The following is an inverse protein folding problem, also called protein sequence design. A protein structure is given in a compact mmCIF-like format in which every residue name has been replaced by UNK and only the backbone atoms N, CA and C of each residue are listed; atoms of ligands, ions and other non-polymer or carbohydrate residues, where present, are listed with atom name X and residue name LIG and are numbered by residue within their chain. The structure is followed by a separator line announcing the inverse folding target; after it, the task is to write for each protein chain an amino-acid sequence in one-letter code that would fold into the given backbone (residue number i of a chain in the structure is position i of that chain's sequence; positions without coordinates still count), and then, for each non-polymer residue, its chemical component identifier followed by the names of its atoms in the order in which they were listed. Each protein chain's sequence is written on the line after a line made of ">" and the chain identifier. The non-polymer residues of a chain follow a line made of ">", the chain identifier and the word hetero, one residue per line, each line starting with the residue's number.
data_IF_455696727859
#
_entry.id   IF_455696727859
#
_cell.length_a   1.000
_cell.length_b   1.000
_cell.length_c   1.000
_cell.angle_alpha   90.00
_cell.angle_beta   90.00
_cell.angle_gamma   90.00
#
_symmetry.space_group_name_H-M   'P 1'
#
loop_
_entity.id
_entity.type
_entity.pdbx_description
1 polymer ?
#
# COMPACT_ATOMS: atom_id res chain seq x y z
N UNK A 1 -5.04 12.65 5.68
CA UNK A 1 -5.38 11.14 4.60
C UNK A 1 -3.78 10.86 4.11
N UNK A 2 -4.02 9.46 4.46
CA UNK A 2 -2.86 8.63 3.33
C UNK A 2 -2.82 7.47 2.80
N UNK A 3 -2.12 7.26 1.38
CA UNK A 3 -2.50 5.94 0.88
C UNK A 3 -1.51 4.28 1.65
N UNK A 4 -1.83 3.84 1.52
CA UNK A 4 -1.67 2.66 2.29
C UNK A 4 -1.28 1.38 1.30
N UNK A 5 0.15 0.98 1.65
CA UNK A 5 0.66 0.20 0.75
C UNK A 5 -0.16 -1.25 1.24
N UNK A 6 -0.01 -2.58 0.79
CA UNK A 6 -0.36 -4.35 1.32
C UNK A 6 1.03 -4.24 2.10
N UNK A 7 2.78 -3.85 2.44
CA UNK A 7 3.11 -4.10 2.50
C UNK A 7 3.44 -3.45 4.07
N UNK A 8 2.39 -2.51 4.34
CA UNK A 8 1.85 -2.06 5.87
C UNK A 8 1.78 -2.48 6.48
N UNK A 9 0.38 -3.08 6.39
CA UNK A 9 -0.98 -4.17 6.91
C UNK A 9 -0.22 -5.08 7.17
N UNK A 10 0.76 -5.83 6.05
CA UNK A 10 1.34 -7.34 6.17
C UNK A 10 2.46 -7.15 7.64
N UNK A 11 3.06 -6.03 7.56
CA UNK A 11 4.29 -5.73 8.69
C UNK A 11 3.45 -5.53 9.80
N UNK A 12 2.55 -5.11 9.93
CA UNK A 12 1.52 -4.68 11.63
C UNK A 12 1.06 -5.85 11.67
N UNK A 13 0.01 -6.71 10.74
CA UNK A 13 -0.20 -8.16 11.10
C UNK A 13 0.59 -9.24 11.45
N UNK A 14 2.26 -8.99 10.99
CA UNK A 14 2.93 -10.02 11.08
C UNK A 14 3.62 -9.85 12.51
N UNK A 15 3.38 -8.33 13.06
CA UNK A 15 4.23 -7.86 13.88
C UNK A 15 5.74 -7.61 14.10
N UNK A 16 6.17 -7.08 12.51
CA UNK A 16 7.69 -6.78 12.49
C UNK A 16 8.07 -5.50 13.11
N UNK A 17 9.31 -5.70 13.11
CA UNK A 17 9.55 -4.43 14.05
C UNK A 17 9.69 -3.25 13.35
N UNK A 18 8.98 -3.00 12.67
CA UNK A 18 8.48 -1.10 12.07
C UNK A 18 6.91 -1.25 12.45
N UNK A 19 5.91 -2.52 13.40
CA UNK A 19 4.38 -2.03 13.62
C UNK A 19 4.41 -1.10 14.22
N UNK A 20 4.92 -0.49 14.94
CA UNK A 20 4.68 0.89 16.24
C UNK A 20 4.75 2.38 15.66
N UNK A 21 6.25 2.19 14.54
CA UNK A 21 5.68 2.99 13.73
C UNK A 21 4.73 3.15 12.47
N UNK A 22 4.31 2.35 11.87
CA UNK A 22 2.99 2.01 11.30
C UNK A 22 2.14 2.71 12.09
N UNK A 23 1.84 2.16 13.00
CA UNK A 23 0.08 2.68 13.63
C UNK A 23 0.42 3.94 14.40
N UNK A 24 1.60 4.37 14.57
CA UNK A 24 1.42 6.01 14.85
C UNK A 24 1.31 6.57 13.78
N UNK A 25 1.49 6.48 12.71
CA UNK A 25 1.66 7.28 11.58
C UNK A 25 0.02 7.05 11.06
N UNK A 26 -0.48 5.68 11.22
CA UNK A 26 -2.14 5.60 10.82
C UNK A 26 -2.99 6.29 11.98
N UNK A 27 -2.71 6.68 13.30
CA UNK A 27 -3.24 7.30 14.17
C UNK A 27 -3.19 8.57 13.75
N UNK A 28 -2.17 9.34 13.56
CA UNK A 28 -1.73 10.71 13.07
C UNK A 28 -2.89 11.11 11.82
N UNK A 29 -2.73 9.88 10.82
CA UNK A 29 -3.67 10.14 10.03
C UNK A 29 -5.05 10.71 9.88
N UNK A 30 -5.87 11.67 9.20
CA UNK A 30 -7.03 11.49 9.32
C UNK A 30 -8.25 10.34 8.42
N UNK A 31 -7.75 8.93 8.29
CA UNK A 31 -8.49 7.98 7.71
C UNK A 31 -7.05 7.78 6.51
N UNK A 32 -6.98 6.91 6.02
CA UNK A 32 -6.40 5.99 5.05
C UNK A 32 -7.15 5.63 3.56
N UNK A 33 -6.52 5.57 2.75
CA UNK A 33 -7.08 5.07 1.13
C UNK A 33 -6.07 3.90 0.22
N UNK A 34 -6.76 2.86 0.44
CA UNK A 34 -6.39 1.45 0.17
C UNK A 34 -6.60 1.46 -1.47
N UNK A 35 -5.85 0.83 -2.26
CA UNK A 35 -6.05 0.40 -3.78
C UNK A 35 -6.92 -0.97 -3.89
N UNK A 36 -8.17 -1.04 -4.51
CA UNK A 36 -8.90 -2.18 -4.78
C UNK A 36 -7.75 -3.04 -5.48
N UNK A 37 -6.71 -2.95 -5.92
CA UNK A 37 -5.76 -3.68 -6.60
C UNK A 37 -5.10 -4.42 -5.42
N UNK A 38 -4.36 -3.51 -4.46
CA UNK A 38 -3.81 -3.82 -3.01
C UNK A 38 -4.80 -5.16 -2.24
N UNK A 39 -6.29 -4.56 -2.05
CA UNK A 39 -6.96 -5.91 -1.23
C UNK A 39 -7.11 -7.13 -1.85
N UNK A 40 -7.17 -7.24 -3.43
CA UNK A 40 -7.21 -8.06 -3.88
C UNK A 40 -5.56 -8.93 -3.52
N UNK A 41 -4.26 -8.22 -3.55
CA UNK A 41 -3.28 -8.65 -3.47
C UNK A 41 -2.83 -9.38 -1.76
N UNK A 42 -3.66 -8.45 -1.05
CA UNK A 42 -3.49 -8.33 0.26
C UNK A 42 -4.15 -9.78 0.62
N UNK A 43 -5.60 -9.99 0.08
CA UNK A 43 -6.18 -11.24 0.29
C UNK A 43 -5.94 -12.58 -0.31
N UNK A 44 -4.81 -12.53 -1.31
CA UNK A 44 -4.18 -13.62 -1.75
C UNK A 44 -2.76 -14.05 -1.04
N UNK A 45 -2.01 -13.19 -0.69
CA UNK A 45 -1.00 -13.01 0.56
C UNK A 45 -1.32 -13.80 1.44
N UNK A 46 -2.73 -13.70 2.18
CA UNK A 46 -3.17 -14.28 3.36
C UNK A 46 -3.79 -15.40 3.12
N UNK A 47 -4.14 -15.75 1.81
CA UNK A 47 -4.55 -17.21 1.52
C UNK A 47 -3.93 -18.01 2.02
N UNK A 48 -3.95 -18.97 2.64
CA UNK A 48 -3.72 -20.28 2.95
C UNK A 48 -3.39 -20.19 4.63
N UNK A 49 -2.82 -19.28 4.84
CA UNK A 49 -2.57 -18.50 6.20
C UNK A 49 -3.85 -18.36 7.15
N UNK A 50 -4.94 -18.90 6.86
CA UNK A 50 -6.16 -19.21 7.97
C UNK A 50 -7.21 -17.64 7.95
N UNK A 51 -8.58 -17.73 8.29
CA UNK A 51 -8.93 -17.03 8.32
C UNK A 51 -9.51 -15.43 8.84
N UNK A 52 -8.43 -16.07 10.24
CA UNK A 52 -7.91 -15.16 11.40
C UNK A 52 -7.32 -14.06 11.20
N UNK A 53 -5.81 -14.36 9.87
CA UNK A 53 -5.37 -12.88 9.63
C UNK A 53 -6.06 -11.77 8.84
N UNK A 54 -7.17 -12.51 7.56
CA UNK A 54 -8.28 -11.20 7.39
C UNK A 54 -8.79 -10.61 8.01
N UNK A 55 -9.68 -11.00 9.14
CA UNK A 55 -10.22 -10.37 10.02
C UNK A 55 -9.38 -9.52 10.35
N UNK A 56 -7.86 -10.04 10.53
CA UNK A 56 -6.96 -9.16 11.34
C UNK A 56 -6.80 -8.08 10.69
N UNK A 57 -6.89 -8.11 9.45
CA UNK A 57 -6.59 -6.48 8.61
C UNK A 57 -7.84 -6.29 8.63
N UNK A 58 -9.05 -6.43 8.42
CA UNK A 58 -10.49 -5.60 8.59
C UNK A 58 -10.50 -5.40 9.87
N UNK A 59 -10.00 -5.72 10.88
CA UNK A 59 -9.95 -5.05 11.88
C UNK A 59 -9.06 -3.55 12.17
N UNK A 60 -8.02 -3.57 11.56
CA UNK A 60 -7.19 -2.76 11.14
C UNK A 60 -7.68 -1.22 10.01
N UNK A 61 -8.10 -1.84 9.36
CA UNK A 61 -9.48 -1.38 8.43
C UNK A 61 -10.53 -0.26 9.21
N UNK A 62 -11.19 -1.27 9.95
CA UNK A 62 -11.77 -0.19 10.80
C UNK A 62 -11.42 0.64 11.95
N UNK A 63 -10.54 0.11 12.63
CA UNK A 63 -10.08 0.93 13.51
C UNK A 63 -9.39 2.73 12.92
N UNK A 64 -8.65 2.29 11.94
CA UNK A 64 -7.73 3.30 11.07
C UNK A 64 -8.33 4.26 10.11
N UNK A 65 -9.82 3.58 9.82
CA UNK A 65 -11.01 4.22 8.90
C UNK A 65 -9.80 4.23 7.94
N UNK A 66 -9.20 2.82 7.14
CA UNK A 66 -8.54 2.93 6.00
C UNK A 66 -9.89 2.49 4.87
N UNK A 67 -10.15 2.76 4.03
CA UNK A 67 -11.34 2.78 2.89
C UNK A 67 -10.72 2.00 1.51
N UNK A 68 -11.50 1.48 0.79
CA UNK A 68 -10.97 1.17 -0.45
C UNK A 68 -11.13 2.35 -1.74
N UNK A 69 -10.09 2.56 -1.87
CA UNK A 69 -10.06 3.61 -3.63
C UNK A 69 -10.52 2.35 -5.17
N UNK A 70 -11.06 2.62 -5.69
CA UNK A 70 -11.08 1.91 -7.22
C UNK A 70 -9.41 2.12 -7.84
N UNK A 71 -9.46 1.62 -8.60
CA UNK A 71 -7.71 1.47 -9.68
C UNK A 71 -8.86 1.45 -10.79
N UNK A 72 -9.22 2.74 -10.96
CA UNK A 72 -9.88 2.95 -12.37
C UNK A 72 -8.66 3.49 -13.41
N UNK A 73 -9.14 3.90 -14.70
CA UNK A 73 -8.49 4.23 -15.62
C UNK A 73 -7.15 5.04 -15.78
N UNK A 74 -7.49 6.00 -15.02
CA UNK A 74 -6.42 7.19 -14.83
C UNK A 74 -5.27 6.71 -13.95
N UNK A 75 -5.53 5.77 -13.11
CA UNK A 75 -4.54 5.02 -11.98
C UNK A 75 -3.83 4.23 -12.70
N UNK A 76 -4.34 3.22 -13.48
CA UNK A 76 -3.82 2.70 -14.93
C UNK A 76 -2.80 3.18 -15.80
N UNK A 77 -3.30 4.15 -16.27
CA UNK A 77 -2.41 4.95 -16.96
C UNK A 77 -0.93 5.14 -15.83
N UNK A 78 -1.39 6.00 -14.91
CA UNK A 78 -0.16 6.13 -13.77
C UNK A 78 0.35 5.26 -13.88
N UNK A 79 0.06 4.17 -13.33
CA UNK A 79 0.60 3.12 -12.82
C UNK A 79 1.69 2.56 -14.02
N UNK A 80 0.86 2.04 -15.65
CA UNK A 80 1.64 1.73 -16.57
C UNK A 80 3.30 2.88 -16.69
N UNK A 81 3.35 4.00 -16.64
CA UNK A 81 4.24 5.06 -16.48
C UNK A 81 4.74 4.88 -15.49
N UNK A 82 4.40 4.35 -14.06
CA UNK A 82 5.05 4.07 -13.30
C UNK A 82 6.37 2.81 -13.41
N UNK A 83 5.44 1.97 -14.08
CA UNK A 83 6.12 0.74 -14.43
C UNK A 83 7.26 0.36 -15.30
N UNK A 84 6.88 1.35 -16.38
CA UNK A 84 8.01 1.98 -17.67
C UNK A 84 9.33 2.76 -16.53
N UNK A 85 9.01 3.52 -15.75
CA UNK A 85 9.87 4.48 -15.41
C UNK A 85 10.99 3.56 -14.02
N UNK A 86 9.99 3.17 -13.38
CA UNK A 86 10.47 2.52 -11.99
C UNK A 86 10.54 0.93 -11.89
N UNK A 87 10.00 0.24 -12.89
CA UNK A 87 9.92 -0.93 -12.81
C UNK A 87 10.87 -2.06 -12.55
N UNK A 88 10.55 -3.08 -12.43
CA UNK A 88 11.76 -4.54 -11.88
C UNK A 88 12.75 -4.46 -13.46
N UNK A 89 13.70 -4.52 -12.95
CA UNK A 89 14.73 -4.78 -14.13
C UNK A 89 14.66 -3.44 -15.12
N UNK A 90 14.05 -2.68 -14.70
CA UNK A 90 14.53 -1.22 -15.52
C UNK A 90 15.22 0.18 -14.88
N UNK A 91 14.84 -0.15 -13.00
CA UNK A 91 15.07 1.08 -12.11
C UNK A 91 15.93 0.19 -10.92
N UNK A 92 16.41 1.31 -10.41
CA UNK A 92 16.47 0.26 -9.10
C UNK A 92 15.70 0.37 -7.53
N UNK A 93 14.70 1.19 -8.16
CA UNK A 93 13.17 0.98 -7.59
C UNK A 93 12.52 -0.35 -7.35
N UNK A 94 12.67 -1.03 -8.69
CA UNK A 94 12.24 -1.95 -8.97
C UNK A 94 10.93 -2.40 -8.67
N UNK A 95 9.96 -1.45 -8.85
CA UNK A 95 7.99 -1.63 -8.49
C UNK A 95 8.08 -3.16 -9.31
N UNK A 96 7.61 -3.66 -8.18
CA UNK A 96 6.50 -4.61 -9.03
C UNK A 96 4.91 -4.79 -9.37
N UNK A 97 4.44 -5.78 -9.27
CA UNK A 97 2.70 -5.77 -9.76
C UNK A 97 1.89 -4.33 -8.93
N UNK A 98 2.13 -5.50 -7.72
CA UNK A 98 1.27 -4.66 -6.56
C UNK A 98 1.85 -3.58 -6.10
N UNK A 99 3.07 -2.93 -5.97
CA UNK A 99 3.53 -1.55 -6.06
C UNK A 99 2.58 -0.50 -6.58
N UNK A 100 2.25 -1.17 -7.76
CA UNK A 100 2.42 -0.26 -9.13
C UNK A 100 0.69 0.55 -8.75
N UNK A 101 0.14 -0.59 -7.96
CA UNK A 101 -1.39 -0.02 -7.32
C UNK A 101 -1.40 1.03 -6.71
N UNK A 102 -0.42 1.12 -5.50
CA UNK A 102 -0.28 2.14 -3.99
C UNK A 102 0.50 3.24 -5.07
N UNK A 103 1.31 2.63 -6.05
CA UNK A 103 2.10 4.10 -6.73
C UNK A 103 1.04 5.06 -7.18
N UNK A 104 0.25 4.82 -8.06
CA UNK A 104 -0.94 5.22 -8.42
C UNK A 104 -2.04 5.96 -7.98
N UNK A 105 -2.28 5.14 -6.56
CA UNK A 105 -3.12 5.75 -5.70
C UNK A 105 -2.88 7.03 -4.90
N UNK A 106 -1.28 7.20 -4.63
CA UNK A 106 -0.68 7.88 -3.79
C UNK A 106 -0.59 9.55 -5.02
N UNK A 107 -0.07 9.22 -6.09
CA UNK A 107 0.49 10.11 -6.84
C UNK A 107 -1.38 11.02 -7.55
N UNK A 108 -1.98 9.70 -7.84
CA UNK A 108 -3.67 10.64 -8.79
C UNK A 108 -4.55 11.40 -6.79
N UNK A 109 -4.18 11.26 -5.61
CA UNK A 109 -5.08 11.28 -4.96
C UNK A 109 -3.94 12.52 -4.22
N UNK A 110 -2.28 12.54 -4.71
CA UNK A 110 -1.51 13.98 -4.42
C UNK A 110 -1.57 13.67 -2.62
N UNK A 111 -1.62 12.17 -2.19
CA UNK A 111 -1.48 12.31 -0.59
C UNK A 111 -0.38 11.15 -0.36
N UNK A 112 0.39 11.34 0.90
CA UNK A 112 1.81 10.21 1.06
C UNK A 112 0.98 9.02 0.74
N UNK A 113 2.49 8.16 0.77
CA UNK A 113 2.07 6.69 1.01
C UNK A 113 3.13 6.03 2.46
N UNK A 114 2.25 5.03 2.68
CA UNK A 114 2.49 4.40 4.04
C UNK A 114 2.91 3.28 3.37
N UNK A 115 4.25 2.45 3.99
CA UNK A 115 5.18 1.37 2.99
C UNK A 115 6.09 0.64 3.74
N UNK A 116 6.50 -0.12 3.71
CA UNK A 116 8.00 -0.73 4.44
C UNK A 116 8.55 -1.31 3.20
N UNK A 117 9.87 -1.52 3.52
CA UNK A 117 10.93 -1.68 2.77
C UNK A 117 11.69 -0.36 1.91
N UNK A 118 11.95 -0.91 0.65
CA UNK A 118 13.05 0.14 0.07
C UNK A 118 12.18 0.88 -1.21
N UNK A 119 11.38 -0.29 -1.79
CA UNK A 119 10.81 -0.19 -3.07
C UNK A 119 10.81 1.28 -3.20
N UNK A 120 9.64 2.15 -2.73
CA UNK A 120 9.35 3.08 -3.35
C UNK A 120 9.75 4.68 -2.81
N UNK A 121 11.42 3.99 -2.36
CA UNK A 121 12.42 4.98 -1.51
C UNK A 121 12.75 5.67 -2.60
N UNK A 122 13.20 4.49 -4.40
CA UNK A 122 13.51 5.58 -5.23
C UNK A 122 12.98 6.26 -5.76
N UNK A 123 11.53 6.39 -5.55
CA UNK A 123 10.70 6.67 -6.75
C UNK A 123 10.15 8.20 -6.25
N UNK A 124 9.11 8.97 -7.09
CA UNK A 124 8.71 10.72 -6.84
C UNK A 124 7.32 10.82 -5.61
N UNK A 125 7.20 9.04 -5.25
CA UNK A 125 6.21 9.16 -3.95
C UNK A 125 6.55 10.16 -2.84
N UNK A 126 6.03 10.66 -1.89
CA UNK A 126 5.99 11.22 -0.36
C UNK A 126 5.59 9.84 0.36
N UNK A 127 6.70 9.52 1.04
CA UNK A 127 6.56 8.76 2.06
C UNK A 127 6.06 9.73 3.50
N UNK A 128 4.94 8.28 3.70
CA UNK A 128 3.93 8.92 4.74
C UNK A 128 4.69 8.87 6.49
#
# INVERSE_FOLDING_TARGET
>A
MIAVDTSAIVAIIRAEPHEQRLRNRLERAAGGLISTGNLLELQLVMAGKGQALWQQAEALFDKYNIVPRPFDEQQLRIAQAAALRFGQGRHKAGLNFGDCFAYALAISEDIPLLFTGKDFAHTDVTAA
#
